data_IF_265638677471
#
_entry.id   IF_265638677471
#
_cell.length_a   1.000
_cell.length_b   1.000
_cell.length_c   1.000
_cell.angle_alpha   90.00
_cell.angle_beta   90.00
_cell.angle_gamma   90.00
#
_symmetry.space_group_name_H-M   'P 1'
#
loop_
_entity.id
_entity.type
_entity.pdbx_description
1 polymer ?
#
# COMPACT_ATOMS: atom_id res chain seq x y z
N UNK A 1 -10.75 -20.95 21.18
CA UNK A 1 -12.16 -21.49 21.30
C UNK A 1 -11.74 -22.96 20.79
N UNK A 2 -12.01 -23.98 21.91
CA UNK A 2 -11.08 -25.45 21.20
C UNK A 2 -12.34 -26.46 20.73
N UNK A 3 -13.86 -26.02 21.03
CA UNK A 3 -14.77 -27.26 20.57
C UNK A 3 -15.49 -26.07 19.30
N UNK A 4 -15.11 -25.19 18.66
CA UNK A 4 -15.56 -24.87 17.19
C UNK A 4 -14.10 -25.02 15.89
N UNK A 5 -14.50 -24.89 15.01
CA UNK A 5 -14.04 -24.29 13.89
C UNK A 5 -14.30 -23.57 12.85
N UNK A 6 -13.76 -22.37 12.16
CA UNK A 6 -13.75 -21.62 11.71
C UNK A 6 -14.51 -22.03 10.30
N UNK A 7 -16.08 -21.52 10.32
CA UNK A 7 -17.26 -21.86 9.24
C UNK A 7 -16.87 -20.57 7.84
N UNK A 8 -18.29 -19.88 7.88
CA UNK A 8 -18.47 -18.80 6.55
C UNK A 8 -17.92 -17.73 7.03
N UNK A 9 -17.37 -16.78 6.22
CA UNK A 9 -17.80 -15.25 6.75
C UNK A 9 -18.55 -14.38 5.75
N UNK A 10 -20.18 -13.75 6.33
CA UNK A 10 -20.57 -12.95 5.31
C UNK A 10 -20.30 -11.32 5.75
N UNK A 11 -20.20 -10.89 4.90
CA UNK A 11 -19.56 -9.63 4.43
C UNK A 11 -20.86 -8.47 4.33
N UNK A 12 -21.39 -7.53 5.19
CA UNK A 12 -22.13 -6.88 4.56
C UNK A 12 -21.96 -6.22 3.52
N UNK A 13 -23.25 -6.13 2.49
CA UNK A 13 -23.44 -5.75 1.42
C UNK A 13 -22.82 -4.07 1.15
N UNK A 14 -21.95 -3.71 -0.07
CA UNK A 14 -21.46 -2.29 -0.21
C UNK A 14 -22.65 -1.63 -0.79
N UNK A 15 -23.02 -0.49 -0.02
CA UNK A 15 -24.39 0.35 -0.21
C UNK A 15 -24.04 2.04 -0.20
N UNK A 16 -23.56 2.60 -1.55
CA UNK A 16 -23.78 4.22 -1.85
C UNK A 16 -24.60 4.68 -0.32
N UNK A 17 -25.26 4.45 -0.08
CA UNK A 17 -26.66 5.12 0.90
C UNK A 17 -25.90 5.51 2.61
N UNK A 18 -25.02 4.40 2.77
CA UNK A 18 -24.45 4.30 3.80
C UNK A 18 -23.11 5.11 4.01
N UNK A 19 -22.44 5.65 2.77
CA UNK A 19 -21.00 6.56 2.35
C UNK A 19 -21.85 7.88 3.09
N UNK A 20 -21.05 8.61 4.24
CA UNK A 20 -21.26 9.79 4.98
C UNK A 20 -20.32 10.90 3.70
N UNK A 21 -20.64 10.76 3.13
CA UNK A 21 -20.02 11.91 1.66
C UNK A 21 -20.90 12.66 1.37
N UNK A 22 -20.92 13.86 1.14
CA UNK A 22 -22.25 14.35 0.28
C UNK A 22 -21.66 14.39 -1.01
N UNK A 23 -22.94 14.48 -2.35
CA UNK A 23 -23.11 14.54 -3.46
C UNK A 23 -22.18 13.73 -4.18
N UNK A 24 -22.70 12.33 -3.92
CA UNK A 24 -21.89 10.84 -4.50
C UNK A 24 -22.79 11.10 -5.73
N UNK A 25 -22.66 11.43 -7.24
CA UNK A 25 -22.90 10.59 -8.31
C UNK A 25 -23.28 9.17 -8.71
N UNK A 26 -24.87 9.00 -8.96
CA UNK A 26 -25.19 7.02 -9.18
C UNK A 26 -24.26 7.06 -10.15
N UNK A 27 -23.75 7.59 -10.98
CA UNK A 27 -22.86 6.79 -11.92
C UNK A 27 -21.45 6.82 -11.73
N UNK A 28 -21.29 7.01 -10.36
CA UNK A 28 -20.07 7.42 -10.15
C UNK A 28 -19.10 5.93 -9.77
N UNK A 29 -17.55 5.58 -10.27
CA UNK A 29 -16.77 4.81 -10.67
C UNK A 29 -16.70 4.77 -8.81
N UNK A 30 -17.13 3.33 -8.32
CA UNK A 30 -16.67 3.01 -7.16
C UNK A 30 -15.41 1.98 -6.93
N UNK A 31 -14.54 2.22 -6.47
CA UNK A 31 -13.26 1.27 -6.47
C UNK A 31 -12.87 0.90 -5.49
N UNK A 32 -13.86 -0.56 -5.29
CA UNK A 32 -14.04 -1.31 -3.73
C UNK A 32 -12.55 -2.46 -3.46
N UNK A 33 -11.82 -1.86 -2.85
CA UNK A 33 -10.46 -2.82 -2.70
C UNK A 33 -10.61 -3.76 -1.75
N UNK A 34 -9.86 -4.73 -2.63
CA UNK A 34 -10.24 -6.29 -1.23
C UNK A 34 -8.80 -6.20 -0.80
N UNK A 35 -8.13 -7.78 -0.10
CA UNK A 35 -6.81 -7.48 0.30
C UNK A 35 -6.38 -8.41 -0.71
N UNK A 36 -6.53 -8.85 -2.04
CA UNK A 36 -5.96 -9.49 -2.74
C UNK A 36 -5.84 -8.98 -3.65
N UNK A 37 -6.57 -7.86 -4.15
CA UNK A 37 -6.59 -7.33 -5.17
C UNK A 37 -5.04 -6.30 -5.72
N UNK A 38 -4.44 -6.81 -7.00
CA UNK A 38 -3.62 -6.45 -7.42
C UNK A 38 -3.48 -4.68 -7.85
N UNK A 39 -2.66 -4.01 -6.72
CA UNK A 39 -2.59 -2.03 -6.95
C UNK A 39 -2.39 -2.34 -8.90
N UNK A 40 -1.91 -2.94 -9.83
CA UNK A 40 -1.46 -2.00 -10.76
C UNK A 40 -2.94 -2.29 -11.88
N UNK A 41 -3.53 -3.07 -11.49
CA UNK A 41 -4.80 -3.15 -12.37
C UNK A 41 -6.04 -2.30 -11.59
N UNK A 42 -6.00 -2.58 -10.04
CA UNK A 42 -6.91 -1.19 -9.64
C UNK A 42 -6.63 0.31 -10.26
N UNK A 43 -5.45 0.91 -10.40
CA UNK A 43 -4.96 1.79 -10.53
C UNK A 43 -4.84 2.05 -12.48
N UNK A 44 -4.68 0.95 -13.21
CA UNK A 44 -4.70 0.94 -14.58
C UNK A 44 -5.89 1.50 -15.22
N UNK A 45 -7.04 0.39 -14.26
CA UNK A 45 -8.70 1.03 -14.45
C UNK A 45 -8.88 2.51 -14.05
N UNK A 46 -8.80 2.44 -12.49
CA UNK A 46 -8.96 3.68 -12.62
C UNK A 46 -8.13 5.06 -12.81
N UNK A 47 -7.15 4.97 -13.25
CA UNK A 47 -6.35 6.35 -14.39
C UNK A 47 -6.58 6.12 -15.40
N UNK A 48 -6.96 5.30 -16.47
CA UNK A 48 -8.08 5.59 -17.47
C UNK A 48 -9.67 5.98 -17.44
N UNK A 49 -10.81 5.69 -16.03
CA UNK A 49 -11.67 6.17 -16.26
C UNK A 49 -11.92 7.13 -15.47
N UNK A 50 -10.79 8.14 -14.57
CA UNK A 50 -10.57 9.25 -13.95
C UNK A 50 -10.33 10.08 -14.93
N UNK A 51 -9.63 9.65 -16.46
CA UNK A 51 -9.41 11.17 -17.56
C UNK A 51 -10.65 11.47 -17.64
N UNK A 52 -11.66 10.44 -18.11
CA UNK A 52 -13.03 10.96 -18.54
C UNK A 52 -13.57 11.25 -17.93
N UNK A 53 -14.04 10.65 -16.42
CA UNK A 53 -15.00 11.38 -15.48
C UNK A 53 -14.23 12.35 -14.51
N UNK A 54 -15.48 12.80 -13.65
CA UNK A 54 -14.33 14.01 -12.37
C UNK A 54 -14.38 13.73 -11.22
N UNK A 55 -15.33 12.37 -11.22
CA UNK A 55 -14.75 11.84 -9.53
C UNK A 55 -14.38 10.34 -9.52
N UNK A 56 -13.86 9.99 -8.51
CA UNK A 56 -14.18 8.37 -8.16
C UNK A 56 -13.85 8.22 -7.01
N UNK A 57 -14.67 6.93 -6.23
CA UNK A 57 -14.79 6.64 -4.97
C UNK A 57 -13.90 5.47 -4.92
N UNK A 58 -13.09 5.72 -4.02
CA UNK A 58 -12.24 4.24 -3.71
C UNK A 58 -12.78 4.10 -1.76
N UNK A 59 -13.10 2.69 -1.54
CA UNK A 59 -13.40 1.75 -0.62
C UNK A 59 -12.88 0.81 0.06
N UNK A 60 -11.54 0.80 1.01
CA UNK A 60 -11.55 -0.77 1.62
C UNK A 60 -11.47 -0.93 2.62
N UNK A 61 -11.52 -2.27 3.51
CA UNK A 61 -12.21 -2.60 4.64
C UNK A 61 -11.12 -3.49 5.50
N UNK A 62 -10.97 -3.35 6.66
CA UNK A 62 -9.61 -3.92 7.06
C UNK A 62 -8.37 -3.98 6.96
N UNK A 63 -7.95 -5.31 6.12
CA UNK A 63 -6.39 -5.00 5.88
C UNK A 63 -6.16 -4.07 3.82
N UNK A 64 -6.97 -4.09 3.58
CA UNK A 64 -7.36 -3.21 2.62
C UNK A 64 -6.97 -2.24 2.80
N UNK A 65 -7.12 -1.58 3.85
CA UNK A 65 -7.23 0.04 3.90
C UNK A 65 -6.40 0.49 3.58
N UNK A 66 -5.47 0.05 4.25
CA UNK A 66 -3.35 1.13 3.28
C UNK A 66 -3.22 0.94 2.06
N UNK A 67 -3.56 -0.35 1.17
CA UNK A 67 -4.07 -0.25 -0.12
C UNK A 67 -5.18 0.88 -0.94
N UNK A 68 -5.93 0.87 -0.40
CA UNK A 68 -7.03 1.86 -0.68
C UNK A 68 -6.38 3.65 -0.91
N UNK A 69 -5.77 3.60 0.78
CA UNK A 69 -4.72 4.91 0.72
C UNK A 69 -4.22 4.98 -0.75
N UNK A 70 -3.16 4.18 -0.53
CA UNK A 70 -1.65 4.08 -1.89
C UNK A 70 -2.22 4.26 -2.49
N UNK A 71 -3.73 3.67 -3.34
CA UNK A 71 -4.25 4.06 -4.65
C UNK A 71 -4.96 5.25 -4.91
N UNK A 72 -5.35 5.87 -3.59
CA UNK A 72 -5.60 7.20 -3.69
C UNK A 72 -4.78 8.03 -4.07
N UNK A 73 -3.17 8.00 -3.11
CA UNK A 73 -2.08 8.72 -2.71
C UNK A 73 -1.36 9.35 -4.49
N UNK A 74 -1.72 7.64 -5.03
CA UNK A 74 -1.04 7.87 -6.41
C UNK A 74 -1.86 8.23 -7.17
N UNK A 75 -3.17 8.30 -7.21
CA UNK A 75 -3.93 9.05 -7.83
C UNK A 75 -4.01 10.50 -7.98
N UNK A 76 -3.99 10.99 -6.80
CA UNK A 76 -3.50 12.50 -6.66
C UNK A 76 -1.89 12.68 -6.95
N UNK A 77 -1.16 11.96 -6.78
CA UNK A 77 0.11 12.23 -7.55
C UNK A 77 0.49 12.14 -9.08
N UNK A 78 -0.72 11.42 -10.06
CA UNK A 78 -0.64 11.71 -11.56
C UNK A 78 -1.94 13.00 -12.06
N UNK A 79 -2.57 13.50 -11.30
CA UNK A 79 -3.29 14.58 -11.43
C UNK A 79 -2.99 15.77 -10.78
N UNK A 80 -3.16 16.53 -11.60
CA UNK A 80 -2.87 18.15 -10.51
C UNK A 80 -4.50 18.60 -10.04
N UNK A 81 -4.72 18.86 -9.23
CA UNK A 81 -5.42 19.75 -8.67
C UNK A 81 -6.65 18.54 -8.17
N UNK A 82 -6.42 17.70 -7.68
CA UNK A 82 -7.56 16.79 -6.69
C UNK A 82 -7.74 16.90 -5.70
N UNK A 83 -9.49 17.35 -5.23
CA UNK A 83 -10.03 17.54 -4.12
C UNK A 83 -10.39 15.71 -3.22
N UNK A 84 -10.54 16.36 -2.16
CA UNK A 84 -10.39 14.68 -1.84
C UNK A 84 -11.18 15.20 -0.64
N UNK A 85 -12.47 14.36 -0.59
CA UNK A 85 -12.77 13.70 1.05
C UNK A 85 -12.74 12.65 1.35
N UNK A 86 -12.41 12.42 2.82
CA UNK A 86 -11.96 11.16 3.74
C UNK A 86 -13.14 10.67 5.14
N UNK A 87 -13.94 9.89 4.81
CA UNK A 87 -14.41 9.34 5.98
C UNK A 87 -14.31 8.06 6.26
N UNK A 88 -14.42 8.13 7.68
CA UNK A 88 -13.65 6.35 8.07
C UNK A 88 -15.41 6.11 8.93
N UNK A 89 -15.75 4.53 9.13
CA UNK A 89 -16.98 3.65 9.35
C UNK A 89 -16.24 2.26 9.78
N UNK A 90 -17.12 1.72 10.27
CA UNK A 90 -17.43 0.68 10.58
C UNK A 90 -18.29 -0.61 9.18
N UNK A 91 -18.30 -1.71 9.03
CA UNK A 91 -18.56 -2.40 8.04
C UNK A 91 -19.32 -3.50 9.20
N UNK A 92 -19.92 -4.16 9.24
CA UNK A 92 -20.25 -5.99 9.59
C UNK A 92 -20.17 -7.21 9.16
N UNK A 93 -18.96 -7.49 9.52
CA UNK A 93 -18.74 -9.43 8.96
C UNK A 93 -19.40 -10.37 10.30
N UNK A 94 -20.06 -11.00 9.64
CA UNK A 94 -20.36 -12.24 10.12
C UNK A 94 -19.77 -13.07 10.36
N UNK A 95 -19.18 -13.73 11.17
CA UNK A 95 -18.54 -15.20 10.77
C UNK A 95 -19.53 -16.32 11.64
N UNK A 96 -19.85 -17.52 11.44
CA UNK A 96 -20.02 -19.10 11.29
C UNK A 96 -19.19 -19.58 11.98
N UNK A 97 -19.39 -20.06 12.82
CA UNK A 97 -18.74 -21.09 13.64
C UNK A 97 -19.13 -22.26 13.83
N UNK A 98 -18.24 -23.61 13.36
CA UNK A 98 -18.92 -25.07 13.17
C UNK A 98 -18.61 -25.53 14.73
N UNK A 99 -19.75 -26.40 15.13
CA UNK A 99 -19.14 -26.91 16.36
C UNK A 99 -18.65 -28.45 16.18
N UNK A 100 -17.31 -28.81 17.01
CA UNK A 100 -16.59 -29.93 16.89
C UNK A 100 -17.25 -31.26 17.52
N UNK A 101 -18.18 -30.76 18.38
CA UNK A 101 -18.78 -31.32 19.15
C UNK A 101 -20.36 -31.48 18.82
N UNK A 102 -21.15 -32.74 18.60
CA UNK A 102 -22.48 -32.37 18.16
C UNK A 102 -23.33 -32.56 19.00
N UNK A 103 -23.04 -32.18 20.49
CA UNK A 103 -24.00 -31.40 21.05
C UNK A 103 -23.61 -29.78 21.49
N UNK A 104 -23.31 -28.95 20.34
CA UNK A 104 -23.21 -27.84 20.48
C UNK A 104 -23.81 -26.94 19.16
N UNK A 105 -24.12 -25.63 19.38
CA UNK A 105 -24.93 -25.16 18.65
C UNK A 105 -23.78 -24.40 17.54
N UNK A 106 -24.05 -23.98 16.42
CA UNK A 106 -23.40 -22.79 15.52
C UNK A 106 -23.52 -21.74 16.15
N UNK A 107 -21.96 -21.09 16.40
CA UNK A 107 -21.94 -19.96 16.90
C UNK A 107 -21.74 -18.91 15.93
N UNK A 108 -22.10 -18.00 15.89
CA UNK A 108 -22.60 -16.11 15.25
C UNK A 108 -21.74 -15.63 16.10
N UNK A 109 -20.66 -15.13 15.30
CA UNK A 109 -20.04 -13.74 16.05
C UNK A 109 -20.26 -12.21 14.75
N UNK A 110 -20.38 -11.46 15.73
CA UNK A 110 -20.65 -9.84 14.77
C UNK A 110 -18.87 -9.66 14.92
N UNK A 111 -18.59 -8.94 13.73
CA UNK A 111 -17.02 -8.06 13.97
C UNK A 111 -17.43 -6.54 13.22
N UNK A 112 -17.25 -5.90 13.68
CA UNK A 112 -17.40 -4.32 13.20
C UNK A 112 -15.70 -4.24 12.92
N UNK A 113 -15.55 -4.34 11.09
CA UNK A 113 -14.52 -4.09 10.61
C UNK A 113 -14.88 -2.71 10.02
N UNK A 114 -12.95 -1.56 10.29
CA UNK A 114 -13.04 -0.22 10.14
C UNK A 114 -12.72 -0.01 8.36
N UNK A 115 -13.40 0.61 7.97
CA UNK A 115 -13.45 1.20 6.72
C UNK A 115 -13.11 2.67 6.05
N UNK A 116 -12.65 2.57 5.16
CA UNK A 116 -12.26 3.83 4.86
C UNK A 116 -12.89 4.14 3.53
N UNK A 117 -13.32 5.58 3.07
CA UNK A 117 -13.99 5.86 2.08
C UNK A 117 -13.06 6.91 1.44
N UNK A 118 -12.72 7.37 0.42
CA UNK A 118 -12.11 8.50 0.01
C UNK A 118 -12.19 8.48 -1.46
N UNK A 119 -13.41 9.73 -1.50
CA UNK A 119 -13.70 10.85 -2.47
C UNK A 119 -12.99 11.50 -3.50
N UNK A 120 -12.29 11.17 -4.16
CA UNK A 120 -11.62 12.27 -5.41
C UNK A 120 -12.13 12.63 -6.37
N UNK A 121 -11.99 14.21 -6.67
CA UNK A 121 -12.74 14.86 -7.81
C UNK A 121 -11.84 16.12 -8.43
N UNK A 122 -12.32 16.00 -9.54
CA UNK A 122 -11.35 17.21 -10.28
C UNK A 122 -11.72 18.40 -9.69
N UNK A 123 -13.33 18.96 -9.67
CA UNK A 123 -14.23 19.51 -8.81
C UNK A 123 -14.48 20.15 -8.01
N UNK A 124 -14.29 21.12 -7.12
CA UNK A 124 -14.66 21.51 -5.92
C UNK A 124 -15.71 21.06 -5.22
N UNK A 125 -14.97 20.36 -4.31
CA UNK A 125 -16.17 19.52 -3.25
C UNK A 125 -16.22 20.35 -1.98
N UNK A 126 -17.41 20.02 -1.66
CA UNK A 126 -17.92 20.95 -0.01
C UNK A 126 -16.86 20.86 0.70
N UNK A 127 -16.36 22.02 1.15
CA UNK A 127 -15.25 22.20 1.95
C UNK A 127 -15.52 22.60 3.47
N UNK A 128 -16.48 22.39 3.72
CA UNK A 128 -17.08 22.47 5.19
C UNK A 128 -17.47 21.07 5.29
N UNK A 129 -17.40 19.89 4.58
CA UNK A 129 -17.64 18.67 4.91
C UNK A 129 -16.26 17.86 6.25
N UNK A 130 -16.72 17.57 7.67
CA UNK A 130 -15.17 16.76 7.91
C UNK A 130 -14.90 15.87 6.80
N UNK A 131 -13.06 15.85 7.18
CA UNK A 131 -12.27 15.28 5.79
C UNK A 131 -11.88 15.49 4.79
N UNK A 132 -12.81 16.64 4.28
CA UNK A 132 -12.11 17.37 2.94
C UNK A 132 -10.68 17.96 3.34
N UNK A 133 -9.77 18.04 1.77
CA UNK A 133 -8.58 17.91 1.95
C UNK A 133 -8.32 18.63 0.58
N UNK A 134 -8.01 19.70 0.48
CA UNK A 134 -7.37 20.76 -0.72
C UNK A 134 -6.63 19.89 -1.62
N UNK A 135 -6.44 20.35 -3.03
CA UNK A 135 -5.39 20.02 -4.01
C UNK A 135 -3.98 20.54 -3.07
N UNK A 136 -2.54 19.52 -2.93
CA UNK A 136 -1.98 19.66 -2.44
C UNK A 136 -0.60 20.50 -3.07
N UNK A 137 -0.21 21.58 -3.02
CA UNK A 137 0.42 22.62 -3.57
C UNK A 137 1.54 21.30 -3.78
N UNK A 138 2.53 20.83 -5.18
CA UNK A 138 3.58 19.99 -5.41
C UNK A 138 4.82 21.04 -5.18
N UNK A 139 4.66 21.40 -4.66
CA UNK A 139 6.07 22.01 -3.98
C UNK A 139 7.11 22.06 -2.34
N UNK A 140 6.18 20.99 -2.09
CA UNK A 140 6.87 20.87 -0.70
C UNK A 140 7.64 19.47 -0.27
N UNK A 141 7.74 18.49 -1.44
CA UNK A 141 7.71 17.05 -1.26
C UNK A 141 9.24 16.35 -1.70
N UNK A 142 10.14 17.27 -2.13
CA UNK A 142 10.92 16.98 -2.99
C UNK A 142 12.28 17.28 -2.18
N UNK A 143 12.37 17.60 -0.79
CA UNK A 143 13.38 17.64 -0.14
C UNK A 143 13.75 16.17 0.47
N UNK A 144 14.72 15.57 -0.31
CA UNK A 144 15.13 14.21 0.20
C UNK A 144 16.58 14.94 0.98
N UNK A 145 16.79 14.19 2.22
CA UNK A 145 17.67 14.78 2.59
C UNK A 145 19.27 14.59 1.98
N UNK A 146 19.66 15.44 1.72
CA UNK A 146 21.06 16.01 0.94
C UNK A 146 21.75 14.70 1.78
N UNK A 147 22.24 13.78 1.58
CA UNK A 147 23.47 12.37 2.11
C UNK A 147 24.59 13.45 1.82
N UNK A 148 24.84 13.92 3.42
CA UNK A 148 26.30 14.72 3.04
C UNK A 148 27.20 14.11 2.64
N UNK A 149 27.84 14.02 1.36
CA UNK A 149 29.13 13.36 1.27
C UNK A 149 30.23 14.29 1.58
N UNK A 150 30.56 14.49 2.84
CA UNK A 150 31.95 14.74 3.06
C UNK A 150 32.48 13.83 2.64
N UNK A 151 33.16 13.89 1.29
CA UNK A 151 34.64 13.59 0.79
C UNK A 151 35.45 14.91 1.35
N UNK A 152 36.52 14.45 2.28
CA UNK A 152 37.82 14.60 2.50
C UNK A 152 38.49 15.07 1.58
N UNK A 153 39.46 16.03 1.27
CA UNK A 153 39.84 15.76 0.17
C UNK A 153 41.59 16.35 1.12
N UNK A 154 42.46 16.04 0.92
CA UNK A 154 44.06 15.23 1.20
C UNK A 154 44.29 14.14 2.15
N UNK A 155 45.32 14.00 1.70
CA UNK A 155 46.83 14.42 1.66
C UNK A 155 47.85 13.55 0.68
N UNK A 156 48.49 14.09 -0.49
CA UNK A 156 49.77 13.78 -0.87
C UNK A 156 50.86 13.84 -0.16
N UNK A 157 51.72 12.92 -0.30
CA UNK A 157 53.33 13.11 -0.12
C UNK A 157 53.86 13.02 1.60
N UNK A 158 54.31 11.80 1.47
CA UNK A 158 55.87 11.96 2.29
C UNK A 158 57.05 10.55 2.13
N UNK A 159 58.13 10.62 0.92
CA UNK A 159 58.91 9.46 1.12
C UNK A 159 59.74 9.36 2.36
N UNK A 160 60.02 7.99 2.02
CA UNK A 160 61.43 7.42 2.90
C UNK A 160 61.58 6.70 3.96
N UNK A 161 61.70 5.57 3.88
CA UNK A 161 62.71 5.17 4.92
C UNK A 161 61.93 3.49 4.76
N UNK A 162 63.33 2.64 4.22
CA UNK A 162 63.44 1.33 5.20
C UNK A 162 63.25 0.13 4.49
N UNK A 163 64.59 -0.59 3.88
CA UNK A 163 64.54 -1.18 3.51
C UNK A 163 64.09 -2.66 3.77
N UNK A 164 63.29 -3.70 3.30
CA UNK A 164 64.02 -5.33 3.22
C UNK A 164 63.53 -6.16 2.38
N UNK A 165 64.57 -6.45 1.40
CA UNK A 165 64.74 -7.31 0.56
C UNK A 165 64.59 -8.98 1.27
N UNK A 166 63.70 -9.31 0.72
CA UNK A 166 63.90 -10.97 0.89
C UNK A 166 63.09 -11.12 -1.11
N UNK A 167 64.39 -12.21 -1.48
CA UNK A 167 64.28 -12.95 -3.18
C UNK A 167 64.15 -14.03 -2.85
N UNK A 168 63.25 -15.01 -3.54
CA UNK A 168 63.98 -16.08 -4.50
C UNK A 168 62.27 -17.10 -4.05
N UNK A 169 61.89 -17.93 -4.59
CA UNK A 169 62.35 -18.43 -5.51
C UNK A 169 61.18 -19.51 -6.58
N UNK A 170 61.07 -19.58 -8.12
CA UNK A 170 60.64 -20.36 -8.89
C UNK A 170 59.69 -21.68 -8.54
N UNK A 171 58.54 -21.69 -9.72
CA UNK A 171 57.58 -22.99 -9.83
C UNK A 171 58.45 -24.29 -10.16
N UNK A 172 57.96 -25.50 -9.94
CA UNK A 172 57.16 -26.05 -11.19
C UNK A 172 55.92 -26.87 -11.41
N UNK A 173 55.29 -27.07 -12.27
CA UNK A 173 53.69 -27.77 -12.68
C UNK A 173 54.03 -29.01 -12.66
N UNK A 174 52.51 -29.98 -12.30
CA UNK A 174 52.49 -31.36 -12.81
C UNK A 174 50.76 -31.63 -12.18
N UNK A 175 49.96 -31.43 -12.67
CA UNK A 175 48.95 -31.99 -13.95
C UNK A 175 48.55 -33.80 -13.24
N UNK A 176 47.08 -34.18 -13.61
CA UNK A 176 45.96 -35.24 -13.73
C UNK A 176 46.65 -36.22 -12.58
N UNK A 177 45.26 -37.37 -12.20
CA UNK A 177 44.20 -37.59 -12.69
C UNK A 177 43.35 -37.61 -11.09
N UNK A 178 42.20 -37.33 -11.41
CA UNK A 178 40.87 -38.32 -12.24
C UNK A 178 40.80 -39.65 -10.99
N UNK A 179 39.54 -39.98 -10.70
CA UNK A 179 38.83 -41.31 -10.71
C UNK A 179 37.83 -40.97 -9.39
N UNK A 180 36.13 -40.88 -9.77
CA UNK A 180 35.03 -41.67 -10.14
C UNK A 180 34.89 -43.20 -9.15
N UNK A 181 34.17 -42.73 -8.88
CA UNK A 181 32.87 -43.98 -8.54
C UNK A 181 32.08 -43.12 -7.92
#
# INVERSE_FOLDING_TARGET
MENYSKGSNEEEPWDLSKVSIPSIPEDITWMKVSPGAKMRNLLEFALKDFKDKDQILWSGSGPAINKTISCAEIMKHKFSSVHQISTVCYRKVIEYWDPLIDALDQLKVTRDIPTIHILLSKQLLDTTVSGYQDPGNKSDSNQRPRRNQNRDPKNKNRSDLGLIRNKKSARPRTETTKTAS
#
